data_IF_905737006238
#
_entry.id   IF_905737006238
#
_cell.length_a   1.000
_cell.length_b   1.000
_cell.length_c   1.000
_cell.angle_alpha   90.00
_cell.angle_beta   90.00
_cell.angle_gamma   90.00
#
_symmetry.space_group_name_H-M   'P 1'
#
loop_
_entity.id
_entity.type
_entity.pdbx_description
1 polymer ?
#
# COMPACT_ATOMS: atom_id res chain seq x y z
N UNK A 1 3.78 17.38 20.09
CA UNK A 1 4.84 16.48 19.49
C UNK A 1 5.98 15.78 19.67
N UNK A 2 6.73 16.28 20.44
CA UNK A 2 7.70 16.29 21.55
C UNK A 2 7.85 14.22 21.86
N UNK A 3 6.63 14.49 22.79
CA UNK A 3 6.78 13.44 23.02
C UNK A 3 6.38 11.88 22.23
N UNK A 4 5.89 11.96 21.20
CA UNK A 4 5.11 11.09 19.77
C UNK A 4 6.90 10.87 19.49
N UNK A 5 7.54 11.78 19.03
CA UNK A 5 8.92 11.57 18.67
C UNK A 5 9.77 10.54 19.29
N UNK A 6 9.70 10.74 20.69
CA UNK A 6 9.90 9.82 21.91
C UNK A 6 9.58 8.89 21.73
N UNK A 7 8.55 8.53 21.93
CA UNK A 7 7.75 7.38 21.85
C UNK A 7 7.81 6.76 20.04
N UNK A 8 8.02 7.29 19.38
CA UNK A 8 8.41 6.75 18.01
C UNK A 8 9.89 6.11 18.23
N UNK A 9 11.10 7.24 18.41
CA UNK A 9 12.39 6.87 18.29
C UNK A 9 12.78 5.92 18.94
N UNK A 10 12.04 5.61 20.59
CA UNK A 10 11.72 4.17 22.00
C UNK A 10 11.26 2.99 20.83
N UNK A 11 10.17 2.83 20.24
CA UNK A 11 9.76 2.29 19.27
C UNK A 11 10.20 1.88 18.27
N UNK A 12 11.33 2.74 17.63
CA UNK A 12 12.47 2.08 16.51
C UNK A 12 13.64 1.71 16.73
N UNK A 13 14.22 2.21 18.09
CA UNK A 13 15.53 1.63 18.85
C UNK A 13 14.73 -0.04 19.27
N UNK A 14 13.91 -0.08 20.02
CA UNK A 14 13.36 -1.38 20.53
C UNK A 14 12.61 -2.45 19.25
N UNK A 15 12.27 -2.22 17.98
CA UNK A 15 11.91 -2.79 17.35
C UNK A 15 13.43 -2.87 15.99
N UNK A 16 14.57 -2.17 16.22
CA UNK A 16 15.74 -2.18 15.03
C UNK A 16 14.78 -1.51 13.76
N UNK A 17 14.00 -0.89 14.29
CA UNK A 17 13.39 -0.07 12.95
C UNK A 17 13.80 1.38 12.48
N UNK A 18 13.66 1.52 11.62
CA UNK A 18 14.06 3.32 11.34
C UNK A 18 12.80 4.28 11.40
N UNK A 19 12.97 5.22 11.88
CA UNK A 19 11.97 6.66 11.91
C UNK A 19 12.84 7.56 11.40
N UNK A 20 11.54 8.19 10.73
CA UNK A 20 12.37 9.71 10.37
C UNK A 20 11.25 10.77 10.63
N UNK A 21 11.89 12.18 11.13
CA UNK A 21 11.61 13.61 10.94
C UNK A 21 12.22 14.21 9.63
N UNK A 22 10.89 14.65 8.95
CA UNK A 22 10.73 15.64 8.55
C UNK A 22 10.76 17.33 9.10
N UNK A 23 11.42 17.94 8.70
CA UNK A 23 11.84 19.66 9.61
C UNK A 23 11.02 20.32 8.04
N UNK A 24 9.99 21.05 8.24
CA UNK A 24 9.25 21.72 6.89
C UNK A 24 9.05 23.55 7.45
N UNK A 25 10.01 24.21 6.67
CA UNK A 25 9.81 25.62 6.88
C UNK A 25 8.61 26.05 5.33
N UNK A 26 7.82 27.24 5.23
CA UNK A 26 7.14 27.60 4.49
C UNK A 26 7.89 28.49 3.66
N UNK A 27 8.36 28.51 2.36
CA UNK A 27 9.10 30.02 1.91
C UNK A 27 8.15 30.71 1.08
N UNK A 28 8.51 32.08 1.75
CA UNK A 28 7.50 33.25 0.76
C UNK A 28 6.43 33.41 2.28
N UNK A 29 6.33 32.83 3.20
CA UNK A 29 5.22 32.96 4.10
C UNK A 29 5.22 34.73 4.99
N UNK A 30 6.46 35.13 4.89
CA UNK A 30 6.50 36.13 5.89
C UNK A 30 5.87 37.25 5.09
N UNK A 31 5.71 37.30 3.36
CA UNK A 31 5.51 37.86 2.57
C UNK A 31 3.96 37.54 2.63
N UNK A 32 3.46 36.65 3.08
CA UNK A 32 1.63 36.81 3.21
C UNK A 32 1.51 37.42 4.38
N UNK A 33 1.85 37.49 5.36
CA UNK A 33 1.80 37.99 6.71
C UNK A 33 1.99 39.40 6.62
N UNK A 34 2.88 39.89 5.61
CA UNK A 34 2.68 41.32 5.18
C UNK A 34 1.68 42.06 4.11
N UNK A 35 1.27 40.92 4.00
CA UNK A 35 0.13 41.29 2.66
C UNK A 35 -1.41 41.39 3.03
N UNK A 36 -1.60 40.17 4.34
CA UNK A 36 -3.34 40.17 4.48
C UNK A 36 -3.19 40.01 6.09
N UNK A 37 -1.50 40.15 6.64
CA UNK A 37 -1.91 40.34 8.20
C UNK A 37 -1.68 38.93 9.09
N UNK A 38 -1.61 39.37 10.53
CA UNK A 38 -0.91 37.73 10.69
C UNK A 38 -2.42 37.36 11.20
N UNK A 39 -3.14 37.79 10.99
CA UNK A 39 -4.91 37.26 11.47
C UNK A 39 -5.36 36.09 9.86
N UNK A 40 -4.56 36.95 8.81
CA UNK A 40 -5.20 35.86 7.15
C UNK A 40 -3.59 35.09 7.24
N UNK A 41 -2.52 35.26 7.85
CA UNK A 41 -1.44 34.72 7.61
C UNK A 41 -1.59 33.08 8.74
N UNK A 42 -2.31 33.58 10.32
CA UNK A 42 -2.88 32.13 10.63
C UNK A 42 -3.84 31.21 10.09
N UNK A 43 -4.76 32.15 9.47
CA UNK A 43 -5.65 31.20 8.10
C UNK A 43 -5.24 30.40 7.25
N UNK A 44 -4.04 31.09 6.60
CA UNK A 44 -3.51 29.84 5.32
C UNK A 44 -2.31 28.71 6.35
N UNK A 45 -1.78 29.44 7.60
CA UNK A 45 -1.48 28.25 8.43
C UNK A 45 -2.48 26.98 8.49
N UNK A 46 -3.62 27.27 9.39
CA UNK A 46 -4.54 26.29 9.40
C UNK A 46 -5.10 25.36 8.20
N UNK A 47 -5.17 26.05 6.98
CA UNK A 47 -5.04 25.64 5.72
C UNK A 47 -3.74 24.48 5.48
N UNK A 48 -2.68 25.27 5.69
CA UNK A 48 -1.70 24.38 5.63
C UNK A 48 -1.65 23.41 6.14
N UNK A 49 -1.75 22.83 7.44
CA UNK A 49 -1.66 22.23 8.19
C UNK A 49 -2.97 21.00 8.24
N UNK A 50 -4.08 22.00 7.13
CA UNK A 50 -5.26 20.73 7.11
C UNK A 50 -4.83 19.73 5.59
N UNK A 51 -4.02 20.54 4.48
CA UNK A 51 -3.54 19.59 3.43
C UNK A 51 -2.56 19.10 3.74
N UNK A 52 -1.33 19.61 4.81
CA UNK A 52 -0.46 18.33 5.09
C UNK A 52 -1.31 17.20 5.99
N UNK A 53 -1.96 17.12 6.63
CA UNK A 53 -2.83 16.53 7.52
C UNK A 53 -3.47 15.28 6.28
N UNK A 54 -4.34 15.75 5.31
CA UNK A 54 -4.62 15.09 4.47
C UNK A 54 -3.53 14.46 3.42
N UNK A 55 -2.17 15.02 3.21
CA UNK A 55 -1.54 14.04 2.55
C UNK A 55 -0.86 13.00 3.24
N UNK A 56 -0.67 12.76 4.75
CA UNK A 56 0.01 11.77 5.30
C UNK A 56 -1.31 10.78 6.03
N UNK A 57 -0.58 9.65 6.22
CA UNK A 57 -1.55 8.00 6.33
C UNK A 57 -1.79 8.24 7.92
N UNK A 58 -2.69 7.55 8.43
CA UNK A 58 -3.07 7.91 10.04
C UNK A 58 -2.14 8.07 11.26
N UNK A 59 -0.91 6.77 10.70
CA UNK A 59 0.08 6.68 11.84
C UNK A 59 0.89 7.82 11.86
N UNK A 60 1.53 8.82 10.42
CA UNK A 60 2.45 9.50 10.47
C UNK A 60 1.60 11.16 11.43
N UNK A 61 2.74 11.36 11.97
CA UNK A 61 1.95 12.59 13.19
C UNK A 61 2.59 13.90 12.71
N UNK A 62 1.97 15.36 12.54
CA UNK A 62 1.83 16.38 12.13
C UNK A 62 2.08 17.14 13.36
N UNK A 63 2.81 18.11 13.52
CA UNK A 63 2.71 19.23 14.65
C UNK A 63 3.78 20.40 13.89
N UNK A 64 2.96 21.85 14.52
CA UNK A 64 3.72 22.67 14.01
C UNK A 64 4.21 23.35 14.94
N UNK A 65 6.14 23.73 14.82
CA UNK A 65 6.88 23.73 16.11
C UNK A 65 7.20 25.31 16.42
N UNK A 66 6.54 26.07 15.52
CA UNK A 66 6.47 27.92 15.95
C UNK A 66 6.63 28.84 14.34
N UNK A 67 6.06 29.35 14.56
CA UNK A 67 5.88 30.50 12.96
C UNK A 67 5.00 30.25 11.94
N UNK A 68 6.03 29.85 10.87
CA UNK A 68 5.64 28.75 9.98
C UNK A 68 6.70 27.26 9.62
N UNK A 69 6.98 27.13 10.59
CA UNK A 69 7.54 25.83 11.19
C UNK A 69 6.84 24.62 11.12
N UNK A 70 6.86 23.15 10.38
CA UNK A 70 6.50 22.18 10.62
C UNK A 70 7.17 21.18 10.96
N UNK A 71 6.49 19.77 11.52
CA UNK A 71 7.74 19.00 11.81
C UNK A 71 6.59 17.50 11.45
N UNK A 72 6.74 16.37 10.29
CA UNK A 72 6.29 15.32 10.53
C UNK A 72 7.15 14.02 10.87
N UNK A 73 6.61 13.37 11.67
CA UNK A 73 7.15 12.14 12.64
C UNK A 73 6.62 10.97 11.70
N UNK A 74 7.69 10.19 11.14
CA UNK A 74 7.19 9.16 10.63
C UNK A 74 7.71 7.76 11.30
N UNK A 75 7.23 6.90 11.69
CA UNK A 75 7.49 5.50 12.07
C UNK A 75 7.46 4.59 10.70
N UNK A 76 8.50 3.73 11.31
CA UNK A 76 8.72 2.50 10.39
C UNK A 76 8.92 2.84 9.32
N UNK A 77 10.13 3.49 8.61
CA UNK A 77 10.38 3.65 7.56
C UNK A 77 11.20 2.68 6.83
N UNK A 78 10.66 1.94 5.53
CA UNK A 78 11.40 1.28 4.80
C UNK A 78 12.48 1.45 3.88
N UNK A 79 12.34 3.00 3.63
CA UNK A 79 13.39 2.81 2.15
C UNK A 79 13.30 4.85 2.02
N UNK A 80 14.56 5.31 2.05
CA UNK A 80 14.68 6.59 1.43
C UNK A 80 13.52 7.11 0.38
N UNK A 81 13.02 6.00 -0.68
CA UNK A 81 12.24 6.64 -1.71
C UNK A 81 10.62 6.92 -1.45
N UNK A 82 10.95 5.93 -0.30
CA UNK A 82 9.17 6.44 0.38
C UNK A 82 9.01 7.76 1.29
N UNK A 83 9.95 8.24 2.39
CA UNK A 83 10.14 9.78 2.22
C UNK A 83 10.06 10.72 1.05
N UNK A 84 11.19 10.24 0.18
CA UNK A 84 11.14 11.00 -1.21
C UNK A 84 9.84 11.46 -1.44
N UNK A 85 9.22 10.18 -2.14
CA UNK A 85 7.88 10.38 -2.28
C UNK A 85 6.35 11.33 -1.14
N UNK A 86 6.80 11.22 -0.46
CA UNK A 86 5.67 11.47 1.04
C UNK A 86 6.70 13.11 0.65
N UNK A 87 7.16 13.46 0.59
CA UNK A 87 8.14 14.59 0.37
C UNK A 87 7.91 15.62 -0.75
N UNK A 88 7.92 15.40 -1.65
CA UNK A 88 7.17 15.37 -3.34
C UNK A 88 5.59 15.82 -3.07
N UNK A 89 4.97 15.00 -2.65
CA UNK A 89 3.58 14.85 -2.21
C UNK A 89 2.99 16.18 -1.09
N UNK A 90 3.69 16.15 -0.47
CA UNK A 90 4.16 17.69 0.26
C UNK A 90 4.22 18.91 -0.12
N UNK A 91 5.72 18.71 -0.79
CA UNK A 91 5.70 19.99 -2.15
C UNK A 91 4.47 20.09 -2.53
N UNK A 92 3.86 19.23 -4.03
CA UNK A 92 2.99 19.49 -4.62
C UNK A 92 1.76 20.05 -4.26
N UNK A 93 1.15 19.93 -2.88
CA UNK A 93 -0.05 20.26 -1.84
C UNK A 93 0.08 21.50 -1.50
N UNK A 94 1.39 21.81 -1.31
CA UNK A 94 1.53 23.38 -0.64
C UNK A 94 1.82 24.12 -1.98
N UNK A 95 1.92 23.72 -2.87
CA UNK A 95 2.05 24.81 -4.83
C UNK A 95 0.91 25.15 -4.75
N UNK A 96 -0.15 24.35 -4.58
CA UNK A 96 -1.60 24.60 -5.00
C UNK A 96 -1.97 26.38 -4.08
N UNK A 97 -2.39 26.93 -4.99
CA UNK A 97 -3.09 28.22 -4.24
C UNK A 97 -3.74 28.24 -2.82
N UNK A 98 -3.34 29.15 -2.25
CA UNK A 98 -4.29 29.34 -0.81
C UNK A 98 -4.95 30.98 -1.09
N UNK A 99 -6.44 30.61 -1.06
CA UNK A 99 -7.26 31.30 -0.92
C UNK A 99 -7.39 32.47 0.28
N UNK A 100 -7.62 33.12 0.84
CA UNK A 100 -7.69 34.09 1.84
C UNK A 100 -8.43 35.51 1.39
N UNK A 101 -10.16 35.66 1.64
CA UNK A 101 -10.32 36.77 1.39
C UNK A 101 -10.58 36.60 -0.90
N UNK A 102 -10.42 37.63 -1.19
CA UNK A 102 -10.08 37.70 -2.38
C UNK A 102 -8.86 37.61 -3.14
N UNK A 103 -7.92 37.22 -1.95
CA UNK A 103 -6.50 37.19 -2.38
C UNK A 103 -5.67 35.88 -2.41
N UNK A 104 -4.94 35.22 -3.71
CA UNK A 104 -4.64 34.35 -3.91
C UNK A 104 -2.77 34.65 -3.13
N UNK A 105 -2.35 33.58 -2.80
CA UNK A 105 -1.21 32.85 -2.27
C UNK A 105 -0.47 31.80 -2.78
N UNK A 106 0.76 31.85 -3.20
CA UNK A 106 1.28 30.46 -3.72
C UNK A 106 2.33 30.20 -2.72
N UNK A 107 2.59 29.35 -2.01
CA UNK A 107 3.61 28.75 -1.03
C UNK A 107 4.49 27.45 -1.56
N UNK A 108 5.75 27.54 -1.01
CA UNK A 108 6.82 26.27 -1.14
C UNK A 108 7.21 25.93 -0.20
N UNK A 109 7.38 25.13 0.27
CA UNK A 109 8.55 24.50 1.86
C UNK A 109 9.50 24.04 1.30
N UNK A 110 10.82 24.62 2.06
CA UNK A 110 12.14 23.76 2.75
C UNK A 110 11.75 22.46 3.17
N UNK A 111 12.51 21.70 3.38
CA UNK A 111 12.10 20.68 3.47
C UNK A 111 13.57 19.73 3.94
N UNK A 112 13.21 19.68 5.26
CA UNK A 112 14.74 18.69 5.70
C UNK A 112 14.50 17.45 6.46
N UNK A 113 14.93 16.17 6.02
CA UNK A 113 15.10 15.21 6.66
C UNK A 113 15.87 14.10 7.49
N UNK A 114 15.97 13.61 8.59
CA UNK A 114 16.79 13.04 9.65
C UNK A 114 15.95 11.57 9.78
N UNK A 115 17.07 11.11 9.72
CA UNK A 115 16.40 9.36 9.69
C UNK A 115 16.88 8.82 10.97
N UNK A 116 16.39 7.99 11.73
CA UNK A 116 17.15 7.38 12.96
C UNK A 116 17.17 5.60 12.53
N UNK A 117 17.93 5.33 12.77
CA UNK A 117 19.61 5.32 13.51
C UNK A 117 20.45 6.20 12.80
N UNK A 118 20.47 6.03 11.08
CA UNK A 118 21.37 6.62 10.47
C UNK A 118 22.20 7.98 10.14
N UNK A 119 21.18 9.75 10.54
CA UNK A 119 21.27 10.39 10.71
C UNK A 119 21.75 11.05 12.26
N UNK A 120 21.22 10.03 13.06
CA UNK A 120 20.95 10.69 14.49
C UNK A 120 20.42 9.04 15.78
N UNK A 121 20.87 9.49 17.10
CA UNK A 121 20.51 8.13 17.96
C UNK A 121 19.88 8.63 19.35
N UNK A 122 19.72 9.76 18.76
CA UNK A 122 18.88 10.90 19.91
C UNK A 122 17.81 11.53 19.31
N UNK A 123 16.63 11.55 20.36
CA UNK A 123 15.40 12.76 19.81
C UNK A 123 16.22 14.19 19.37
N UNK A 124 17.12 14.67 20.72
CA UNK A 124 18.10 15.95 19.93
C UNK A 124 18.67 16.03 18.55
N UNK A 125 19.56 15.51 18.81
CA UNK A 125 20.28 14.98 17.15
C UNK A 125 19.06 15.19 15.94
N UNK A 126 18.45 14.23 16.22
CA UNK A 126 17.52 13.63 15.31
C UNK A 126 16.84 15.10 14.73
N UNK A 127 16.49 15.74 15.50
CA UNK A 127 15.52 17.04 15.48
C UNK A 127 16.84 18.42 14.50
N UNK A 128 18.18 18.19 15.22
CA UNK A 128 19.20 18.76 14.88
C UNK A 128 19.33 18.87 13.34
N UNK A 129 19.80 17.49 12.53
CA UNK A 129 20.18 16.86 11.56
C UNK A 129 18.77 17.22 10.56
N UNK A 130 17.59 17.40 11.07
CA UNK A 130 16.43 17.53 10.29
C UNK A 130 16.69 19.06 9.67
N UNK A 131 16.70 19.88 11.16
CA UNK A 131 16.90 21.44 11.15
C UNK A 131 18.08 22.11 10.23
N UNK A 132 19.38 21.16 10.02
CA UNK A 132 20.42 21.79 9.33
C UNK A 132 20.05 21.64 7.62
N UNK A 133 19.29 20.12 7.94
CA UNK A 133 19.46 19.81 6.00
C UNK A 133 18.09 20.56 5.70
N UNK A 134 17.12 21.09 6.55
CA UNK A 134 16.24 21.81 5.91
C UNK A 134 16.59 23.60 5.75
N UNK A 135 17.79 24.10 6.57
CA UNK A 135 18.64 25.03 6.40
C UNK A 135 19.37 25.23 4.97
N UNK A 136 19.84 24.03 4.64
CA UNK A 136 20.84 23.76 3.33
C UNK A 136 19.87 23.46 2.10
N UNK A 137 18.43 23.92 2.39
CA UNK A 137 17.46 23.21 1.31
C UNK A 137 17.36 24.80 0.81
N UNK A 138 17.41 25.61 2.20
CA UNK A 138 17.24 27.01 2.07
C UNK A 138 17.87 27.65 0.97
N UNK A 139 19.51 27.63 1.81
CA UNK A 139 20.67 28.24 1.02
C UNK A 139 20.47 27.82 -0.09
N UNK A 140 20.10 26.56 -0.52
CA UNK A 140 20.13 26.32 -2.32
C UNK A 140 19.12 26.76 -3.05
N UNK A 141 18.12 27.90 -2.87
CA UNK A 141 17.13 28.36 -3.51
C UNK A 141 15.94 28.03 -2.87
N UNK A 142 15.25 27.63 -1.59
CA UNK A 142 14.67 27.11 -1.24
C UNK A 142 13.85 26.20 -1.95
N UNK A 143 12.37 25.57 -1.92
CA UNK A 143 11.80 24.68 -2.82
C UNK A 143 11.78 23.31 -2.95
N UNK A 144 13.01 22.85 -1.56
CA UNK A 144 13.77 21.59 -2.05
C UNK A 144 13.83 21.13 -0.65
N UNK A 145 13.73 19.76 -1.37
CA UNK A 145 13.96 18.27 -0.01
C UNK A 145 15.47 18.22 0.51
N UNK A 146 16.10 18.21 1.23
CA UNK A 146 17.46 17.55 1.31
C UNK A 146 17.39 16.38 2.88
N UNK A 147 18.42 15.75 2.57
CA UNK A 147 18.38 14.49 3.93
C UNK A 147 19.65 15.27 4.64
N UNK A 148 20.05 14.36 5.84
CA UNK A 148 21.14 14.71 6.68
C UNK A 148 22.27 13.68 6.25
N UNK A 149 23.72 14.08 6.73
CA UNK A 149 24.60 13.47 6.31
C UNK A 149 24.99 12.29 6.49
N UNK A 150 23.96 10.91 7.05
CA UNK A 150 24.12 9.85 7.41
C UNK A 150 24.17 9.21 6.49
N UNK A 151 25.02 7.51 6.40
CA UNK A 151 25.29 7.03 5.58
C UNK A 151 24.32 6.16 5.22
N UNK A 152 23.05 6.57 4.60
CA UNK A 152 21.94 5.66 4.26
C UNK A 152 22.57 4.81 3.12
N UNK A 153 23.02 4.01 3.27
CA UNK A 153 22.91 2.63 2.52
C UNK A 153 22.45 1.83 2.29
N UNK A 154 21.29 1.64 1.32
CA UNK A 154 20.16 0.98 0.92
C UNK A 154 20.29 0.02 2.02
N UNK A 155 20.82 -0.39 2.52
CA UNK A 155 20.87 -2.32 3.18
C UNK A 155 20.75 -1.60 4.79
N UNK A 156 20.34 -0.83 5.50
CA UNK A 156 19.60 -0.95 6.85
C UNK A 156 18.18 -2.38 6.83
N UNK A 157 18.80 -3.28 7.24
CA UNK A 157 17.76 -4.50 7.69
C UNK A 157 17.16 -4.05 8.51
N UNK A 158 15.46 -4.16 8.45
CA UNK A 158 14.88 -3.93 9.42
C UNK A 158 14.90 -5.22 10.58
N UNK A 159 15.27 -4.53 11.72
CA UNK A 159 15.43 -5.63 13.17
C UNK A 159 16.76 -6.30 12.89
N UNK A 160 17.87 -6.08 12.11
CA UNK A 160 18.77 -7.07 11.73
C UNK A 160 18.50 -7.54 11.06
N UNK A 161 18.08 -8.31 10.24
CA UNK A 161 17.28 -9.47 9.55
C UNK A 161 17.91 -8.87 8.16
N UNK A 162 18.79 -9.43 7.42
CA UNK A 162 19.11 -9.27 6.22
C UNK A 162 18.37 -9.09 5.18
N UNK A 163 18.26 -8.55 4.15
CA UNK A 163 17.85 -9.14 3.04
C UNK A 163 17.62 -10.45 2.86
N UNK A 164 17.04 -11.33 2.80
CA UNK A 164 16.59 -13.20 3.13
C UNK A 164 17.05 -13.33 1.49
N UNK A 165 17.84 -14.25 2.19
CA UNK A 165 19.00 -15.03 1.19
C UNK A 165 17.81 -15.91 0.62
N UNK A 166 17.68 -15.70 -0.42
CA UNK A 166 16.57 -16.71 -0.87
C UNK A 166 17.40 -17.92 -2.04
N UNK A 167 18.70 -17.94 -1.34
CA UNK A 167 18.78 -19.14 -2.01
C UNK A 167 17.98 -20.65 -0.83
N UNK A 168 17.86 -20.24 0.10
CA UNK A 168 16.92 -20.97 1.33
C UNK A 168 15.34 -20.64 0.56
N UNK A 169 15.02 -22.14 1.43
CA UNK A 169 12.99 -22.01 1.18
C UNK A 169 12.79 -21.22 1.86
N UNK A 170 11.85 -20.12 1.10
CA UNK A 170 11.59 -18.88 2.13
C UNK A 170 10.87 -18.85 3.45
N UNK A 171 10.58 -20.54 3.80
CA UNK A 171 9.56 -20.17 5.23
C UNK A 171 10.96 -20.65 6.25
N UNK A 172 11.94 -21.27 5.77
CA UNK A 172 13.12 -21.25 6.64
C UNK A 172 13.81 -20.15 6.90
N UNK A 173 13.72 -19.02 6.43
CA UNK A 173 14.01 -17.34 6.68
C UNK A 173 12.47 -16.50 7.24
N UNK A 174 11.76 -17.27 7.14
CA UNK A 174 10.30 -16.79 8.44
C UNK A 174 9.32 -16.56 7.33
N UNK A 175 9.18 -16.52 6.21
CA UNK A 175 7.97 -15.99 4.86
C UNK A 175 6.89 -16.82 5.57
N UNK A 176 6.00 -16.43 5.12
CA UNK A 176 4.59 -16.86 5.38
C UNK A 176 3.34 -16.54 4.66
N UNK A 177 2.21 -17.39 4.44
CA UNK A 177 1.31 -16.69 3.89
C UNK A 177 -0.14 -16.76 4.98
N UNK A 178 -0.07 -14.99 5.05
CA UNK A 178 -1.44 -14.63 5.80
C UNK A 178 -2.44 -14.79 4.73
N UNK A 179 -4.05 -14.92 4.89
CA UNK A 179 -5.07 -15.14 4.38
C UNK A 179 -5.94 -13.76 4.96
N UNK A 180 -6.55 -13.38 3.72
CA UNK A 180 -7.32 -11.90 4.34
C UNK A 180 -8.61 -12.31 3.29
N UNK A 181 -9.91 -12.53 4.37
CA UNK A 181 -11.13 -13.33 3.34
C UNK A 181 -11.83 -12.07 2.61
N UNK A 182 -12.34 -12.94 1.17
CA UNK A 182 -13.15 -12.21 0.05
C UNK A 182 -14.30 -12.64 0.53
N UNK A 183 -15.55 -11.87 0.75
CA UNK A 183 -16.75 -11.87 0.94
C UNK A 183 -18.03 -11.54 0.12
N UNK A 184 -19.01 -12.03 -0.02
CA UNK A 184 -19.63 -11.55 -0.62
C UNK A 184 -20.46 -10.30 -0.65
N UNK A 185 -20.54 -9.11 -1.31
CA UNK A 185 -21.32 -7.95 -0.68
C UNK A 185 -22.76 -7.92 -0.05
N UNK A 186 -23.32 -8.72 -0.50
CA UNK A 186 -24.84 -8.90 0.11
C UNK A 186 -25.39 -10.00 1.27
N UNK A 187 -24.44 -10.80 1.29
CA UNK A 187 -25.02 -12.14 2.51
C UNK A 187 -24.01 -12.41 3.12
N UNK A 188 -22.41 -11.58 2.64
CA UNK A 188 -21.28 -12.17 3.81
C UNK A 188 -20.70 -13.77 3.68
N UNK A 189 -21.52 -14.17 2.63
CA UNK A 189 -20.36 -15.59 2.08
C UNK A 189 -19.27 -15.28 1.42
N UNK A 190 -18.73 -16.41 2.48
CA UNK A 190 -17.43 -16.72 2.00
C UNK A 190 -16.92 -17.04 0.39
N UNK A 191 -16.48 -16.15 -0.08
CA UNK A 191 -16.03 -16.77 -1.63
C UNK A 191 -14.34 -16.87 -2.30
N UNK A 192 -13.71 -16.37 -1.39
CA UNK A 192 -12.42 -16.59 -1.31
C UNK A 192 -11.55 -16.04 -0.01
N UNK A 193 -10.30 -16.11 -0.73
CA UNK A 193 -9.32 -15.50 0.34
C UNK A 193 -7.83 -14.94 -0.27
N UNK A 194 -7.59 -14.09 -0.70
CA UNK A 194 -6.32 -12.89 -0.63
C UNK A 194 -5.05 -13.78 0.14
N UNK A 195 -4.42 -14.47 -0.30
CA UNK A 195 -2.75 -14.51 -0.14
C UNK A 195 -1.96 -13.32 0.40
N UNK A 196 -1.66 -13.16 1.43
CA UNK A 196 -0.50 -11.60 1.61
C UNK A 196 0.67 -12.11 2.04
N UNK A 197 2.25 -12.16 1.60
CA UNK A 197 3.09 -12.35 1.99
C UNK A 197 2.97 -11.69 2.98
N UNK A 198 3.92 -12.22 4.11
CA UNK A 198 3.76 -11.76 5.84
C UNK A 198 5.79 -12.42 6.22
N UNK A 199 6.09 -11.56 6.91
CA UNK A 199 7.29 -12.35 7.62
C UNK A 199 7.13 -12.05 8.94
N UNK A 200 7.81 -13.32 9.63
CA UNK A 200 7.51 -13.88 11.37
C UNK A 200 8.73 -12.62 11.79
N UNK A 201 8.41 -11.73 13.04
CA UNK A 201 9.31 -10.97 13.87
C UNK A 201 9.32 -11.48 14.96
N UNK A 202 10.32 -12.16 15.47
CA UNK A 202 10.20 -12.47 16.87
C UNK A 202 9.44 -11.58 17.94
N UNK A 203 9.21 -10.46 17.89
CA UNK A 203 9.06 -9.73 18.53
C UNK A 203 7.55 -9.08 18.14
N UNK A 204 7.33 -8.69 17.32
CA UNK A 204 6.42 -7.96 16.42
C UNK A 204 5.05 -8.95 15.48
N UNK A 205 5.32 -10.63 15.52
CA UNK A 205 4.55 -11.47 14.67
C UNK A 205 4.62 -11.56 13.49
N UNK A 206 3.54 -10.35 12.95
CA UNK A 206 3.29 -10.78 11.22
C UNK A 206 2.91 -9.14 11.03
N UNK A 207 4.69 -9.10 10.12
CA UNK A 207 4.95 -7.91 9.28
C UNK A 207 4.68 -8.05 7.89
N UNK A 208 3.47 -7.20 7.60
CA UNK A 208 3.73 -6.82 6.00
C UNK A 208 4.89 -6.10 5.46
N UNK A 209 4.91 -6.23 3.93
CA UNK A 209 5.80 -5.77 3.23
C UNK A 209 5.74 -4.26 3.75
N UNK A 210 4.80 -3.67 3.55
CA UNK A 210 4.68 -2.04 3.65
C UNK A 210 5.34 -1.70 5.38
N UNK A 211 5.24 -2.53 6.33
CA UNK A 211 6.41 -2.39 7.63
C UNK A 211 7.42 -2.28 7.58
N UNK A 212 8.19 -2.08 6.96
CA UNK A 212 10.15 -1.86 6.93
C UNK A 212 10.75 -3.25 6.35
N UNK A 213 10.49 -3.72 5.79
CA UNK A 213 10.86 -5.29 5.22
C UNK A 213 11.00 -4.95 3.39
N UNK A 214 11.46 -4.59 2.55
CA UNK A 214 11.51 -5.27 1.04
C UNK A 214 11.15 -6.11 0.33
N UNK A 215 10.57 -6.82 -0.50
CA UNK A 215 10.84 -8.30 -1.67
C UNK A 215 11.99 -7.72 -2.16
N UNK A 216 13.25 -8.68 -1.90
CA UNK A 216 14.37 -8.77 -2.52
C UNK A 216 14.49 -7.93 -3.83
N UNK A 217 15.23 -6.90 -4.68
CA UNK A 217 15.63 -6.49 -6.05
C UNK A 217 16.28 -7.50 -7.18
N UNK A 218 16.48 -8.46 -6.52
CA UNK A 218 16.86 -9.36 -6.98
C UNK A 218 16.11 -10.30 -7.92
N UNK A 219 16.11 -10.12 -8.86
CA UNK A 219 15.25 -11.38 -9.96
C UNK A 219 14.86 -12.39 -9.96
N UNK A 220 16.06 -13.33 -9.81
CA UNK A 220 16.30 -14.51 -9.43
C UNK A 220 15.11 -14.86 -7.76
N UNK A 221 15.76 -14.19 -7.02
CA UNK A 221 15.13 -14.35 -5.93
C UNK A 221 13.30 -13.82 -5.45
N UNK A 222 13.33 -12.88 -6.52
CA UNK A 222 11.61 -12.35 -7.08
C UNK A 222 10.76 -13.81 -7.51
N UNK A 223 11.23 -13.92 -8.39
CA UNK A 223 11.26 -15.49 -9.05
C UNK A 223 10.87 -17.14 -7.99
N UNK A 224 12.10 -17.32 -7.60
CA UNK A 224 11.81 -18.14 -6.34
C UNK A 224 10.67 -18.16 -5.47
N UNK A 225 10.07 -16.50 -4.90
CA UNK A 225 9.25 -16.33 -4.16
C UNK A 225 8.24 -16.38 -4.77
N UNK A 226 7.93 -16.21 -6.13
CA UNK A 226 6.73 -16.68 -6.93
C UNK A 226 6.00 -17.73 -6.85
N UNK A 227 7.33 -18.53 -6.86
CA UNK A 227 6.97 -20.24 -6.89
C UNK A 227 6.60 -20.50 -5.65
N UNK A 228 7.03 -19.95 -4.44
CA UNK A 228 7.00 -20.24 -4.07
C UNK A 228 5.42 -19.97 -3.03
N UNK A 229 5.25 -19.24 -3.76
CA UNK A 229 3.59 -18.47 -2.97
C UNK A 229 2.81 -19.02 -3.72
N UNK A 230 3.11 -19.04 -4.84
CA UNK A 230 2.03 -20.29 -6.12
C UNK A 230 1.77 -21.44 -5.61
N UNK A 231 3.06 -22.50 -4.80
CA UNK A 231 2.99 -23.50 -4.17
C UNK A 231 2.27 -23.41 -3.15
N UNK A 232 2.35 -22.31 -2.16
CA UNK A 232 1.71 -22.75 -0.70
C UNK A 232 0.76 -22.29 -1.06
N UNK A 233 -0.35 -21.04 -1.66
CA UNK A 233 -1.39 -20.86 -2.01
C UNK A 233 -2.14 -21.95 -2.95
N UNK A 234 -1.40 -22.90 -3.25
CA UNK A 234 -2.37 -24.04 -3.98
C UNK A 234 -2.53 -25.23 -3.18
N UNK A 235 -1.35 -25.57 -2.22
CA UNK A 235 -1.82 -26.53 -1.37
C UNK A 235 -2.79 -25.96 0.19
N UNK A 236 -2.77 -24.42 0.16
CA UNK A 236 -3.49 -24.45 1.26
C UNK A 236 -5.30 -24.49 0.90
N UNK A 237 -5.23 -23.93 -0.52
CA UNK A 237 -6.80 -23.73 -1.20
C UNK A 237 -6.91 -25.79 -1.32
N UNK A 238 -6.43 -26.36 -1.84
CA UNK A 238 -6.32 -27.92 -1.98
C UNK A 238 -6.85 -27.89 -0.25
N UNK A 239 -6.03 -27.88 0.77
CA UNK A 239 -6.11 -28.25 2.02
C UNK A 239 -7.43 -27.83 2.92
N UNK A 240 -7.91 -27.08 2.28
CA UNK A 240 -9.61 -26.44 2.28
C UNK A 240 -10.68 -27.12 1.71
N UNK A 241 -10.66 -27.22 0.15
CA UNK A 241 -11.42 -27.78 -0.40
C UNK A 241 -11.57 -29.35 0.44
N UNK A 242 -10.53 -29.81 0.38
CA UNK A 242 -10.15 -31.65 1.23
C UNK A 242 -11.38 -31.39 2.42
N UNK A 243 -11.13 -30.45 3.26
CA UNK A 243 -11.74 -30.07 4.29
C UNK A 243 -13.30 -29.26 4.39
N UNK A 244 -14.04 -29.74 2.92
CA UNK A 244 -15.29 -29.07 2.51
C UNK A 244 -15.42 -27.68 2.61
N UNK A 245 -14.54 -26.62 2.28
CA UNK A 245 -14.61 -25.20 1.46
C UNK A 245 -13.80 -24.89 0.65
N UNK A 246 -14.38 -25.48 -0.86
CA UNK A 246 -13.73 -24.72 -2.00
C UNK A 246 -13.82 -23.32 -2.21
N UNK A 247 -12.74 -22.98 -1.65
CA UNK A 247 -12.20 -21.40 -1.81
C UNK A 247 -11.12 -21.24 -2.96
N UNK A 248 -11.43 -19.94 -3.74
CA UNK A 248 -10.61 -19.46 -4.54
C UNK A 248 -9.43 -18.69 -3.80
N UNK A 249 -8.28 -18.68 -3.89
CA UNK A 249 -7.38 -17.78 -3.61
C UNK A 249 -6.40 -17.08 -4.37
N UNK A 250 -6.64 -15.49 -4.06
CA UNK A 250 -6.05 -14.80 -4.50
C UNK A 250 -4.39 -14.28 -4.32
N UNK A 251 -3.72 -14.35 -5.51
CA UNK A 251 -2.42 -14.45 -5.07
C UNK A 251 -2.21 -13.16 -5.63
N UNK A 252 -0.98 -12.41 -5.41
CA UNK A 252 -0.04 -11.41 -5.78
C UNK A 252 1.24 -11.87 -6.23
N UNK A 253 2.12 -11.31 -7.43
CA UNK A 253 3.19 -11.95 -7.69
C UNK A 253 4.41 -11.01 -7.89
N UNK A 254 5.40 -11.30 -7.60
CA UNK A 254 6.54 -10.04 -7.10
C UNK A 254 7.47 -9.47 -8.45
N UNK A 255 8.04 -10.87 -9.22
CA UNK A 255 8.41 -11.08 -10.87
C UNK A 255 7.42 -10.75 -11.65
N UNK A 256 6.59 -11.93 -11.69
CA UNK A 256 5.68 -11.83 -12.79
C UNK A 256 6.27 -12.36 -13.71
N UNK A 257 7.49 -13.22 -13.76
CA UNK A 257 7.61 -13.95 -15.33
C UNK A 257 6.84 -15.12 -15.12
N UNK A 258 6.14 -15.10 -17.12
CA UNK A 258 5.44 -16.18 -17.47
C UNK A 258 5.82 -17.35 -17.40
N UNK A 259 7.27 -17.14 -17.65
CA UNK A 259 7.98 -18.35 -17.59
C UNK A 259 7.53 -19.73 -16.40
N UNK A 260 8.07 -19.02 -15.30
CA UNK A 260 8.06 -19.76 -13.95
C UNK A 260 6.41 -20.13 -13.86
N UNK A 261 5.67 -19.08 -14.00
CA UNK A 261 4.38 -19.96 -13.71
C UNK A 261 3.69 -20.75 -15.07
N UNK A 262 4.47 -20.49 -15.91
CA UNK A 262 4.55 -21.95 -17.08
C UNK A 262 5.13 -23.37 -16.60
N UNK A 263 6.30 -23.18 -15.98
CA UNK A 263 7.11 -24.21 -15.21
C UNK A 263 5.93 -25.25 -14.22
N UNK A 264 5.11 -24.61 -13.34
CA UNK A 264 4.43 -25.03 -12.24
C UNK A 264 3.21 -26.44 -13.25
N UNK A 265 2.76 -25.29 -14.10
CA UNK A 265 1.80 -26.45 -15.08
C UNK A 265 2.66 -27.97 -15.26
N UNK A 266 3.61 -28.31 -15.27
CA UNK A 266 3.89 -29.82 -15.62
C UNK A 266 4.27 -30.27 -13.91
N UNK A 267 4.21 -29.34 -13.02
CA UNK A 267 3.78 -30.14 -11.13
C UNK A 267 2.77 -31.03 -11.35
N UNK A 268 2.77 -32.20 -11.27
CA UNK A 268 1.62 -33.41 -11.30
C UNK A 268 0.96 -32.84 -9.95
N UNK A 269 1.67 -32.52 -9.12
CA UNK A 269 1.49 -32.29 -7.43
C UNK A 269 0.70 -31.01 -7.69
N UNK A 270 0.79 -30.26 -8.36
CA UNK A 270 0.13 -28.77 -8.20
C UNK A 270 -1.26 -28.83 -9.27
N UNK A 271 -1.29 -29.50 -10.52
CA UNK A 271 -2.29 -29.20 -11.40
C UNK A 271 -3.84 -29.02 -10.99
N UNK A 272 -3.86 -29.86 -10.45
CA UNK A 272 -5.52 -29.47 -10.07
C UNK A 272 -5.90 -28.68 -9.38
N UNK A 273 -4.74 -28.14 -8.79
CA UNK A 273 -4.92 -26.97 -7.46
C UNK A 273 -4.99 -25.99 -8.13
N UNK A 274 -4.07 -25.56 -8.56
CA UNK A 274 -3.88 -23.99 -10.10
C UNK A 274 -5.31 -23.21 -10.00
N UNK A 275 -6.43 -24.52 -10.52
CA UNK A 275 -7.55 -23.85 -10.83
C UNK A 275 -8.37 -23.01 -9.70
N UNK A 276 -7.53 -23.16 -8.49
CA UNK A 276 -8.07 -22.73 -7.37
C UNK A 276 -7.97 -21.05 -7.55
N UNK A 277 -6.50 -20.95 -7.97
CA UNK A 277 -5.97 -19.75 -7.84
C UNK A 277 -6.32 -18.66 -8.70
N UNK A 278 -6.37 -17.27 -8.15
CA UNK A 278 -6.44 -16.47 -9.15
C UNK A 278 -5.51 -15.19 -8.94
N UNK A 279 -4.82 -14.94 -10.13
CA UNK A 279 -3.75 -14.38 -10.30
C UNK A 279 -3.75 -12.83 -10.29
N UNK A 280 -3.43 -11.81 -9.68
CA UNK A 280 -3.69 -10.29 -9.66
C UNK A 280 -2.59 -9.90 -10.59
N UNK A 281 -2.64 -9.01 -11.32
CA UNK A 281 -2.36 -8.24 -12.11
C UNK A 281 -2.62 -6.78 -12.35
N UNK A 282 -1.59 -5.82 -11.70
CA UNK A 282 -2.00 -4.12 -11.63
C UNK A 282 -1.98 -3.96 -13.18
N UNK A 283 -2.44 -3.02 -13.05
CA UNK A 283 -3.06 -2.04 -14.39
C UNK A 283 -1.53 -1.22 -14.79
N UNK A 284 -0.54 -1.31 -14.10
CA UNK A 284 0.73 -0.93 -14.62
C UNK A 284 1.51 -2.13 -15.22
N UNK A 285 1.39 -2.95 -14.72
CA UNK A 285 2.07 -4.03 -15.41
C UNK A 285 1.95 -4.30 -16.94
N UNK A 286 0.92 -4.21 -17.31
CA UNK A 286 0.26 -4.26 -18.11
C UNK A 286 0.55 -2.84 -19.57
N UNK A 287 0.64 -1.76 -19.06
CA UNK A 287 0.99 -0.69 -19.82
C UNK A 287 2.50 -0.28 -20.39
N UNK A 288 3.31 -1.96 -19.71
CA UNK A 288 4.29 -0.96 -20.42
C UNK A 288 5.36 -2.66 -20.72
N UNK A 289 4.82 -3.33 -21.21
CA UNK A 289 5.01 -4.80 -22.17
C UNK A 289 4.85 -4.85 -23.83
N UNK A 290 4.94 -5.90 -24.13
CA UNK A 290 4.59 -6.35 -25.26
C UNK A 290 3.07 -7.03 -24.95
N UNK A 291 2.02 -6.06 -25.16
CA UNK A 291 0.45 -6.87 -24.97
C UNK A 291 0.25 -7.70 -25.37
N UNK A 292 0.11 -8.36 -26.78
CA UNK A 292 0.06 -9.18 -27.53
C UNK A 292 0.80 -10.73 -26.52
N UNK A 293 1.98 -10.59 -26.15
CA UNK A 293 2.86 -11.88 -25.63
C UNK A 293 2.26 -11.96 -24.14
N UNK A 294 2.00 -11.14 -23.58
CA UNK A 294 1.12 -11.10 -22.21
C UNK A 294 -0.28 -11.63 -22.35
N UNK A 295 -1.12 -11.34 -23.30
CA UNK A 295 -2.39 -11.73 -23.51
C UNK A 295 -2.47 -13.48 -23.91
N UNK A 296 -1.90 -13.77 -24.86
CA UNK A 296 -1.41 -14.60 -25.29
C UNK A 296 -0.75 -15.88 -23.94
N UNK A 297 -0.30 -15.42 -23.04
CA UNK A 297 0.59 -16.02 -21.80
C UNK A 297 -0.64 -16.21 -20.62
N UNK A 298 -1.53 -15.25 -20.54
CA UNK A 298 -2.90 -15.11 -19.43
C UNK A 298 -3.69 -16.29 -20.37
N UNK A 299 -4.03 -16.25 -21.63
CA UNK A 299 -4.34 -17.32 -22.16
C UNK A 299 -4.28 -18.56 -22.12
N UNK A 300 -3.14 -18.99 -22.17
CA UNK A 300 -2.47 -20.25 -21.89
C UNK A 300 -2.84 -20.86 -20.50
N UNK A 301 -2.37 -20.10 -19.59
CA UNK A 301 -2.66 -19.79 -18.34
C UNK A 301 -4.48 -20.19 -17.55
N UNK A 302 -4.88 -19.59 -18.57
CA UNK A 302 -7.23 -19.68 -18.18
C UNK A 302 -6.92 -21.18 -19.30
N UNK A 303 -6.31 -21.72 -20.05
CA UNK A 303 -6.27 -22.96 -20.32
C UNK A 303 -5.73 -24.18 -19.97
N UNK A 304 -4.98 -23.97 -18.64
CA UNK A 304 -4.92 -24.77 -17.78
C UNK A 304 -5.56 -24.98 -16.39
N UNK A 305 -6.78 -24.14 -16.49
CA UNK A 305 -8.15 -23.92 -15.43
C UNK A 305 -7.36 -22.27 -14.30
N UNK A 306 -6.37 -21.88 -14.85
CA UNK A 306 -6.02 -20.43 -13.39
C UNK A 306 -6.88 -19.10 -13.93
N UNK A 307 -7.16 -18.58 -13.52
CA UNK A 307 -8.13 -17.22 -13.39
C UNK A 307 -7.32 -16.41 -13.32
N UNK A 308 -7.76 -14.69 -13.35
CA UNK A 308 -7.17 -13.82 -13.79
C UNK A 308 -7.63 -12.40 -13.14
N UNK A 309 -6.91 -11.65 -12.21
CA UNK A 309 -8.10 -10.53 -11.71
C UNK A 309 -7.44 -9.03 -12.08
N UNK A 310 -7.41 -8.06 -12.16
CA UNK A 310 -7.35 -7.30 -12.41
C UNK A 310 -6.83 -6.10 -10.94
N UNK A 311 -6.17 -5.93 -10.53
CA UNK A 311 -6.12 -5.05 -9.59
C UNK A 311 -5.17 -3.65 -9.18
N UNK A 312 -5.88 -2.97 -8.25
CA UNK A 312 -5.73 -1.85 -7.65
C UNK A 312 -5.84 -0.78 -9.25
N UNK A 313 -7.16 -1.04 -9.35
CA UNK A 313 -7.91 -0.21 -10.62
C UNK A 313 -8.39 0.97 -9.99
N UNK A 314 -8.09 2.08 -10.61
CA UNK A 314 -8.76 3.64 -9.98
C UNK A 314 -9.50 4.04 -11.04
N UNK A 315 -9.83 3.57 -11.82
CA UNK A 315 -10.69 4.15 -13.06
C UNK A 315 -9.94 5.33 -14.10
N UNK A 316 -8.64 5.09 -13.99
CA UNK A 316 -7.98 6.27 -14.91
C UNK A 316 -7.26 5.80 -15.83
N UNK A 317 -6.50 4.75 -15.57
CA UNK A 317 -5.25 4.38 -16.55
C UNK A 317 -5.47 3.40 -17.60
N UNK A 318 -7.11 2.77 -17.66
CA UNK A 318 -6.87 1.90 -19.01
C UNK A 318 -7.99 2.49 -19.95
N UNK A 319 -7.13 2.22 -21.37
CA UNK A 319 -8.51 2.52 -22.32
C UNK A 319 -9.54 1.45 -22.08
N UNK A 320 -10.71 0.98 -22.49
CA UNK A 320 -11.58 -0.27 -22.34
C UNK A 320 -11.55 -0.61 -22.92
N UNK A 321 -10.95 -0.24 -24.31
CA UNK A 321 -10.52 -1.36 -25.31
C UNK A 321 -9.55 -2.18 -25.17
N UNK A 322 -8.13 -1.84 -23.92
CA UNK A 322 -7.45 -2.22 -23.99
C UNK A 322 -7.92 -3.64 -22.85
N UNK A 323 -8.64 -3.04 -21.94
CA UNK A 323 -9.17 -3.79 -20.82
C UNK A 323 -9.66 -4.71 -21.12
N UNK A 324 -10.97 -4.81 -22.00
CA UNK A 324 -11.81 -5.74 -22.87
C UNK A 324 -10.41 -6.83 -23.49
N UNK A 325 -9.53 -6.61 -24.00
CA UNK A 325 -8.72 -7.38 -24.80
C UNK A 325 -8.00 -8.50 -23.50
N UNK A 326 -8.13 -8.20 -22.40
CA UNK A 326 -7.80 -8.69 -21.59
C UNK A 326 -8.38 -10.35 -20.75
N UNK A 327 -8.26 -11.60 -21.31
CA UNK A 327 -8.64 -12.85 -20.62
C UNK A 327 -9.13 -12.89 -18.74
N UNK A 328 -9.10 -11.22 -18.08
CA UNK A 328 -9.46 -11.70 -16.70
C UNK A 328 -10.82 -11.96 -16.60
N UNK A 329 -10.89 -12.06 -15.12
CA UNK A 329 -12.95 -12.59 -14.72
C UNK A 329 -12.84 -11.48 -13.95
N UNK A 330 -12.31 -10.84 -13.32
CA UNK A 330 -12.57 -9.90 -11.87
C UNK A 330 -11.75 -8.82 -11.58
N UNK A 331 -12.18 -7.52 -11.22
CA UNK A 331 -11.75 -6.44 -10.88
C UNK A 331 -11.84 -6.40 -9.53
N UNK A 332 -10.18 -5.49 -9.26
CA UNK A 332 -10.19 -5.26 -7.47
C UNK A 332 -10.23 -3.57 -7.78
N UNK A 333 -11.27 -3.23 -6.55
CA UNK A 333 -11.29 -1.67 -6.93
C UNK A 333 -9.91 -1.15 -5.76
N UNK A 334 -8.85 0.12 -6.10
CA UNK A 334 -8.21 0.27 -5.79
C UNK A 334 -8.65 0.87 -4.01
N UNK A 335 -8.40 1.54 -2.90
CA UNK A 335 -8.63 1.58 -1.88
C UNK A 335 -9.00 3.32 -2.10
N UNK A 336 -8.41 3.94 -2.36
CA UNK A 336 -8.69 4.90 -2.94
C UNK A 336 -10.14 4.62 -2.91
N UNK A 337 -10.73 4.30 -3.97
CA UNK A 337 -12.26 4.83 -4.73
C UNK A 337 -13.27 4.17 -3.05
N UNK A 338 -12.77 3.12 -2.63
CA UNK A 338 -13.31 2.56 -1.57
C UNK A 338 -13.22 3.20 -0.16
N UNK A 339 -12.24 3.98 0.02
CA UNK A 339 -12.05 5.12 1.13
C UNK A 339 -13.19 5.75 1.35
N UNK A 340 -13.51 6.46 0.61
CA UNK A 340 -14.65 7.83 0.39
C UNK A 340 -15.69 7.84 -0.43
N UNK A 341 -16.17 6.26 -0.60
CA UNK A 341 -17.61 5.89 -0.99
C UNK A 341 -18.71 6.37 -0.43
N UNK A 342 -19.02 6.06 0.76
CA UNK A 342 -19.99 6.35 1.49
C UNK A 342 -20.38 7.85 1.22
N UNK A 343 -19.17 8.59 1.43
CA UNK A 343 -19.54 10.16 1.56
C UNK A 343 -19.12 10.87 0.07
N UNK A 344 -19.15 10.63 -0.47
CA UNK A 344 -18.01 11.46 -2.38
C UNK A 344 -19.15 10.58 -2.93
N UNK A 345 -19.92 11.86 -3.94
CA UNK A 345 -20.40 10.97 -5.11
C UNK A 345 -19.62 10.78 -6.17
N UNK A 346 -18.64 11.25 -6.03
CA UNK A 346 -17.73 11.32 -7.46
C UNK A 346 -16.85 10.05 -7.09
N UNK A 347 -16.59 9.84 -6.29
CA UNK A 347 -15.90 7.94 -5.66
C UNK A 347 -17.44 7.22 -6.29
N UNK A 348 -18.28 7.26 -5.67
CA UNK A 348 -19.80 6.44 -6.13
C UNK A 348 -20.14 6.63 -7.41
N UNK A 349 -19.83 7.41 -8.03
CA UNK A 349 -19.85 7.66 -9.81
C UNK A 349 -19.09 7.02 -10.79
N UNK A 350 -17.80 6.99 -9.98
CA UNK A 350 -16.35 5.96 -10.63
C UNK A 350 -16.60 4.81 -10.16
N UNK A 351 -17.06 3.97 -9.00
CA UNK A 351 -17.38 2.91 -8.82
C UNK A 351 -18.14 2.38 -9.81
N UNK A 352 -19.66 3.10 -10.07
CA UNK A 352 -20.66 3.13 -10.34
C UNK A 352 -20.43 2.56 -11.97
N UNK A 353 -19.54 3.55 -13.01
CA UNK A 353 -19.37 3.25 -13.78
C UNK A 353 -18.39 2.13 -14.09
N UNK A 354 -17.31 1.64 -13.67
CA UNK A 354 -16.75 0.58 -13.16
C UNK A 354 -17.54 -0.34 -13.11
N UNK A 355 -17.94 -0.91 -12.45
CA UNK A 355 -19.06 -1.46 -12.18
C UNK A 355 -20.28 -2.29 -13.26
N UNK A 356 -20.54 -1.08 -14.03
CA UNK A 356 -21.13 -1.16 -15.38
C UNK A 356 -20.15 -1.90 -16.26
N UNK A 357 -19.21 -1.34 -16.81
CA UNK A 357 -18.55 -2.05 -17.30
C UNK A 357 -17.82 -3.15 -17.30
N UNK A 358 -17.64 -3.41 -16.20
CA UNK A 358 -16.98 -5.45 -15.71
C UNK A 358 -18.26 -5.86 -15.89
N UNK A 359 -19.22 -5.50 -15.29
CA UNK A 359 -20.74 -6.61 -15.79
C UNK A 359 -20.93 -6.73 -17.37
N UNK A 360 -20.58 -6.13 -18.39
CA UNK A 360 -20.76 -5.85 -19.65
C UNK A 360 -20.12 -6.99 -19.95
N UNK A 361 -18.49 -7.21 -19.54
CA UNK A 361 -17.68 -7.37 -19.92
C UNK A 361 -17.54 -9.44 -19.39
N UNK A 362 -18.68 -9.62 -18.27
CA UNK A 362 -18.87 -10.61 -17.56
C UNK A 362 -17.57 -11.06 -16.53
N UNK A 363 -17.10 -9.61 -15.87
CA UNK A 363 -16.22 -9.61 -14.62
C UNK A 363 -16.83 -9.10 -13.37
N UNK A 364 -16.71 -9.81 -12.20
CA UNK A 364 -16.93 -9.64 -10.99
C UNK A 364 -16.08 -8.57 -10.49
N UNK A 365 -17.02 -7.91 -9.73
CA UNK A 365 -16.08 -6.57 -8.64
C UNK A 365 -15.74 -6.95 -7.58
N UNK A 366 -14.85 -6.98 -6.70
CA UNK A 366 -14.22 -6.82 -5.72
C UNK A 366 -13.72 -5.42 -5.18
N UNK A 367 -14.56 -4.35 -3.81
CA UNK A 367 -13.89 -3.53 -3.76
C UNK A 367 -12.79 -4.25 -2.38
N UNK A 368 -11.32 -3.63 -2.00
CA UNK A 368 -10.59 -3.47 -1.06
C UNK A 368 -11.03 -2.37 -0.21
N UNK A 369 -10.21 -2.75 1.12
CA UNK A 369 -9.73 -1.63 2.01
C UNK A 369 -11.47 -1.33 2.55
N UNK A 370 -12.43 -2.32 2.74
CA UNK A 370 -13.58 -1.57 3.45
C UNK A 370 -13.25 -1.82 5.09
N UNK A 371 -13.81 -0.30 5.72
CA UNK A 371 -13.51 -0.55 6.87
C UNK A 371 -14.55 -0.53 7.87
N UNK A 372 -15.83 0.25 6.83
CA UNK A 372 -16.87 0.64 7.51
C UNK A 372 -18.24 0.00 7.25
N UNK A 373 -19.35 -0.24 7.98
CA UNK A 373 -20.36 -1.02 7.14
C UNK A 373 -20.89 0.09 6.58
N UNK A 374 -20.92 1.47 6.43
CA UNK A 374 -21.29 2.71 5.73
C UNK A 374 -20.95 2.34 4.43
N UNK A 375 -19.51 2.27 4.60
CA UNK A 375 -19.05 1.64 2.93
C UNK A 375 -19.20 0.40 2.53
N UNK A 376 -19.96 -0.75 3.15
CA UNK A 376 -20.23 -1.96 2.46
C UNK A 376 -21.59 -1.53 2.20
N UNK A 377 -22.30 -0.91 2.56
CA UNK A 377 -23.79 -0.47 2.57
C UNK A 377 -23.90 0.28 1.10
N UNK A 378 -23.04 1.29 0.88
CA UNK A 378 -22.98 1.50 -0.41
C UNK A 378 -22.41 1.12 -1.16
N UNK A 379 -21.21 0.38 -1.41
CA UNK A 379 -20.91 -0.98 -2.12
C UNK A 379 -21.82 -1.59 -2.89
N UNK A 380 -22.76 -2.41 -2.15
CA UNK A 380 -23.54 -3.07 -2.30
C UNK A 380 -24.99 -2.40 -3.21
N UNK A 381 -25.43 -1.17 -2.54
CA UNK A 381 -26.45 -0.40 -3.41
C UNK A 381 -25.72 0.08 -4.86
N UNK A 382 -24.33 0.14 -5.05
CA UNK A 382 -23.88 0.00 -6.54
C UNK A 382 -23.15 -0.62 -7.15
N UNK A 383 -23.88 -2.08 -6.96
CA UNK A 383 -23.97 -3.52 -7.23
C UNK A 383 -22.26 -4.05 -7.19
N UNK A 384 -21.55 -3.73 -6.50
CA UNK A 384 -20.13 -4.64 -6.36
C UNK A 384 -20.57 -5.93 -5.15
N UNK A 385 -20.13 -7.33 -6.25
CA UNK A 385 -20.26 -8.23 -6.09
C UNK A 385 -19.31 -9.01 -4.62
N UNK A 386 -18.25 -8.42 -4.38
CA UNK A 386 -17.38 -9.01 -2.99
C UNK A 386 -16.78 -7.39 -2.48
N UNK A 387 -16.54 -7.99 -1.14
CA UNK A 387 -15.86 -6.47 -0.29
C UNK A 387 -14.76 -7.26 0.15
N UNK A 388 -13.10 -6.59 0.70
CA UNK A 388 -12.41 -7.37 1.58
C UNK A 388 -12.16 -6.36 2.06
N UNK A 389 -11.60 -6.34 3.64
CA UNK A 389 -11.01 -5.13 4.35
C UNK A 389 -11.22 -5.52 5.98
N UNK A 390 -10.76 -4.65 6.85
CA UNK A 390 -10.93 -4.77 8.19
C UNK A 390 -12.09 -4.79 8.80
N UNK A 391 -13.39 -4.18 8.34
CA UNK A 391 -14.59 -4.25 8.74
C UNK A 391 -15.12 -6.26 9.20
N UNK A 392 -14.59 -6.77 7.82
CA UNK A 392 -14.98 -8.09 7.38
C UNK A 392 -13.70 -9.25 8.38
N UNK A 393 -12.37 -8.88 8.00
CA UNK A 393 -11.01 -9.41 9.16
C UNK A 393 -9.81 -8.73 8.40
N UNK A 394 -9.18 -8.67 9.59
CA UNK A 394 -7.58 -9.35 9.11
C UNK A 394 -6.83 -9.99 8.52
N UNK A 395 -6.03 -10.00 7.58
CA UNK A 395 -5.29 -10.99 7.08
C UNK A 395 -4.40 -11.68 8.44
N UNK A 396 -4.87 -13.26 8.74
CA UNK A 396 -4.72 -14.24 9.86
C UNK A 396 -3.92 -15.29 9.00
N UNK A 397 -2.92 -16.02 10.17
CA UNK A 397 -2.59 -17.44 9.55
C UNK A 397 -3.72 -18.51 9.03
N UNK A 398 -2.71 -19.54 8.04
CA UNK A 398 -3.73 -20.04 7.44
C UNK A 398 -4.79 -20.96 8.74
N UNK A 399 -4.36 -21.13 9.90
CA UNK A 399 -4.77 -21.87 11.10
C UNK A 399 -5.99 -21.24 11.20
N UNK A 400 -6.25 -19.70 11.84
CA UNK A 400 -7.07 -19.15 12.28
C UNK A 400 -7.69 -18.92 11.14
N UNK A 401 -7.53 -18.67 10.02
CA UNK A 401 -8.37 -18.45 8.62
C UNK A 401 -9.51 -19.73 8.97
N UNK A 402 -8.68 -20.98 8.60
CA UNK A 402 -9.92 -22.40 9.35
C UNK A 402 -10.73 -22.20 9.85
N UNK A 403 -10.17 -21.50 11.49
CA UNK A 403 -11.08 -21.69 12.40
C UNK A 403 -12.14 -20.66 12.26
N UNK A 404 -11.62 -19.56 11.78
CA UNK A 404 -12.71 -18.74 11.60
C UNK A 404 -13.42 -18.94 10.54
N UNK A 405 -13.47 -19.59 9.63
CA UNK A 405 -14.07 -20.10 8.76
C UNK A 405 -15.57 -20.91 8.94
N UNK A 406 -15.08 -21.88 10.16
CA UNK A 406 -15.94 -22.81 10.65
C UNK A 406 -16.67 -22.28 11.43
N UNK A 407 -16.14 -21.47 12.33
CA UNK A 407 -17.13 -20.79 13.46
C UNK A 407 -18.34 -19.47 12.20
N UNK A 408 -18.28 -19.10 11.27
CA UNK A 408 -19.04 -18.37 10.22
C UNK A 408 -20.23 -19.65 9.21
N UNK A 409 -19.60 -20.35 9.35
CA UNK A 409 -20.52 -21.87 8.30
C UNK A 409 -21.24 -22.77 9.51
N UNK A 410 -21.17 -22.92 10.68
CA UNK A 410 -21.75 -22.95 12.32
C UNK A 410 -22.54 -21.88 11.93
N UNK A 411 -22.66 -20.73 11.97
CA UNK A 411 -23.50 -19.37 12.19
C UNK A 411 -24.90 -19.18 10.88
N UNK A 412 -24.67 -19.62 9.81
CA UNK A 412 -25.19 -19.92 8.34
C UNK A 412 -26.70 -20.98 8.70
#
# INVERSE_FOLDING_TARGET
MMSRLDETVAEAERLGLRAAVLFLDLDGFKAVNDAIGHHGGDAVLAEVAARLRSTLRREEFIGRLGGDEFAIVMSHVASREQIESIAQRIGAVLTQPFTVGDQRFTLSASIGVAVYPDDAQTRGDLLAAADAAMYRAKEQGGARIRFGDGDWTTEASVGGMAPADLTSEPRDIGYLLAYQPIVDARDGRITGAEALIRRVHPLHGLLAPEHGWSISRDEDARRALDRWVLREAASQAHSWAAGGADLRVDVNLAAYDPREIETLFGDEGLSGDLARLRIEISAAQFAGGDTAEFVAFVERCVTSGMSFALDEFDAGLASLQSLAALPVRAIKLARGLTEHVAESRTAQALVQATVVVAKSLGWSVVAKGVETQAQQEALVSLGVDGVQGFHIAHPMTAIDFAAWLRDRQGRA
#
